data_IF_237875235310
#
_entry.id   IF_237875235310
#
_cell.length_a   1.000
_cell.length_b   1.000
_cell.length_c   1.000
_cell.angle_alpha   90.00
_cell.angle_beta   90.00
_cell.angle_gamma   90.00
#
_symmetry.space_group_name_H-M   'P 1'
#
loop_
_entity.id
_entity.type
_entity.pdbx_description
1 polymer ?
#
# COMPACT_ATOMS: atom_id res chain seq x y z
N UNK A 1 23.58 -11.03 7.12
CA UNK A 1 22.41 -10.81 8.73
C UNK A 1 21.01 -10.87 7.51
N UNK A 2 20.29 -12.22 7.79
CA UNK A 2 18.97 -11.90 6.80
C UNK A 2 17.98 -11.39 7.78
N UNK A 3 16.86 -10.58 6.99
CA UNK A 3 16.36 -9.68 7.48
C UNK A 3 14.81 -10.80 7.11
N UNK A 4 14.52 -11.48 8.29
CA UNK A 4 13.20 -12.54 8.14
C UNK A 4 11.99 -11.57 8.02
N UNK A 5 11.35 -11.30 7.19
CA UNK A 5 9.64 -10.07 6.82
C UNK A 5 8.62 -11.13 7.22
N UNK A 6 7.86 -10.70 7.91
CA UNK A 6 6.20 -11.40 8.13
C UNK A 6 5.57 -11.16 6.93
N UNK A 7 4.77 -11.99 6.12
CA UNK A 7 3.63 -11.16 5.36
C UNK A 7 2.64 -11.64 5.58
N UNK A 8 1.78 -10.78 6.08
CA UNK A 8 0.06 -10.68 6.47
C UNK A 8 -0.68 -10.89 5.94
N UNK A 9 -1.74 -11.97 5.83
CA UNK A 9 -2.68 -11.68 5.39
C UNK A 9 -3.86 -10.71 5.12
N UNK A 10 -4.22 -9.85 4.26
CA UNK A 10 -4.66 -8.37 4.34
C UNK A 10 -6.20 -8.94 4.93
N UNK A 11 -6.59 -9.40 4.93
CA UNK A 11 -8.08 -10.00 5.89
C UNK A 11 -7.90 -10.27 7.03
N UNK A 12 -6.77 -10.83 7.45
CA UNK A 12 -6.31 -11.58 8.47
C UNK A 12 -6.20 -10.25 9.72
N UNK A 13 -4.87 -9.37 9.20
CA UNK A 13 -5.13 -7.84 10.11
C UNK A 13 -4.60 -7.00 8.88
N UNK A 14 -4.73 -5.75 9.47
CA UNK A 14 -4.17 -4.94 9.03
C UNK A 14 -3.42 -3.92 9.51
N UNK A 15 -1.98 -3.22 8.92
CA UNK A 15 -1.12 -2.30 9.16
C UNK A 15 -1.91 -1.32 9.95
N UNK A 16 -0.53 -0.52 11.09
CA UNK A 16 -1.15 0.93 11.79
C UNK A 16 -1.38 2.13 10.46
N UNK A 17 -2.29 2.72 10.69
CA UNK A 17 -2.37 3.53 9.99
C UNK A 17 -1.24 5.08 10.25
N UNK A 18 -0.69 4.73 8.79
CA UNK A 18 0.25 5.96 8.21
C UNK A 18 1.39 5.04 8.46
N UNK A 19 1.27 3.97 7.99
CA UNK A 19 3.00 2.97 8.21
C UNK A 19 3.23 2.41 6.58
N UNK A 20 4.13 2.83 6.31
CA UNK A 20 4.61 2.48 5.14
C UNK A 20 5.18 0.69 5.12
N UNK A 21 4.53 0.30 4.32
CA UNK A 21 4.57 -1.06 3.88
C UNK A 21 4.92 -1.65 2.10
N UNK A 22 5.22 -2.51 1.97
CA UNK A 22 5.55 -3.47 1.30
C UNK A 22 3.77 -4.22 0.69
N UNK A 23 3.11 -4.25 -0.15
CA UNK A 23 1.71 -4.83 0.10
C UNK A 23 2.05 -5.57 -1.53
N UNK A 24 1.37 -6.57 -1.16
CA UNK A 24 0.95 -7.47 -2.72
C UNK A 24 0.02 -7.21 -3.21
N UNK A 25 -0.23 -6.84 -4.73
CA UNK A 25 -1.83 -7.01 -4.92
C UNK A 25 -1.04 -7.72 -5.97
N UNK A 26 -2.09 -8.26 -6.97
CA UNK A 26 -3.23 -8.66 -8.18
C UNK A 26 -3.90 -8.24 -9.19
N UNK A 27 -3.96 -8.13 -9.51
CA UNK A 27 -4.74 -7.72 -10.62
C UNK A 27 -4.83 -8.40 -12.42
N UNK A 28 -5.53 -7.75 -13.52
CA UNK A 28 -5.33 -7.98 -15.15
C UNK A 28 -5.01 -6.92 -15.46
N UNK A 29 -3.71 -7.15 -16.79
CA UNK A 29 -3.60 -6.09 -17.47
C UNK A 29 -5.04 -5.78 -18.34
N UNK A 30 -5.22 -4.63 -19.02
CA UNK A 30 -6.26 -4.37 -20.18
C UNK A 30 -5.37 -5.48 -21.02
N UNK A 31 -6.23 -6.32 -22.20
CA UNK A 31 -6.09 -6.97 -23.39
C UNK A 31 -5.40 -6.43 -24.10
N UNK A 32 -4.66 -6.97 -24.70
CA UNK A 32 -3.46 -5.86 -26.19
C UNK A 32 -4.54 -6.07 -27.61
N UNK A 33 -4.37 -5.25 -28.42
CA UNK A 33 -5.26 -5.76 -29.72
C UNK A 33 -5.40 -7.00 -30.06
N UNK A 34 -6.08 -7.86 -30.52
CA UNK A 34 -6.27 -9.05 -30.81
C UNK A 34 -6.20 -10.32 -29.38
N UNK A 35 -6.49 -9.80 -28.42
CA UNK A 35 -6.44 -10.83 -27.24
C UNK A 35 -7.81 -10.59 -26.82
N UNK A 36 -8.27 -11.72 -26.40
CA UNK A 36 -9.41 -11.82 -26.00
C UNK A 36 -9.71 -11.27 -24.90
N UNK A 37 -8.72 -11.71 -23.75
CA UNK A 37 -8.19 -10.94 -22.32
C UNK A 37 -7.32 -10.69 -21.80
N UNK A 38 -7.06 -9.88 -21.08
CA UNK A 38 -5.41 -9.55 -20.56
C UNK A 38 -4.79 -10.58 -19.95
N UNK A 39 -3.35 -10.49 -19.46
CA UNK A 39 -2.77 -11.06 -18.25
C UNK A 39 -3.06 -10.96 -16.72
N UNK A 40 -3.01 -11.92 -15.91
CA UNK A 40 -3.08 -11.68 -15.11
C UNK A 40 -1.58 -10.95 -14.24
N UNK A 41 -1.63 -10.41 -13.29
CA UNK A 41 -0.25 -10.16 -12.74
C UNK A 41 -0.12 -10.09 -11.11
N UNK A 42 0.90 -10.60 -10.75
CA UNK A 42 1.64 -9.84 -8.60
C UNK A 42 2.51 -9.44 -8.92
N UNK A 43 2.43 -8.62 -8.14
CA UNK A 43 3.43 -7.38 -7.81
C UNK A 43 3.27 -7.17 -6.55
N UNK A 44 4.38 -6.71 -5.81
CA UNK A 44 4.82 -5.72 -4.90
C UNK A 44 5.39 -4.70 -5.18
N UNK A 45 4.24 -3.75 -4.38
CA UNK A 45 4.82 -2.28 -4.28
C UNK A 45 4.80 -2.23 -2.97
N UNK A 46 5.26 -0.47 -2.79
CA UNK A 46 5.53 0.50 -1.68
C UNK A 46 4.54 1.27 -1.50
N UNK A 47 3.60 1.00 -0.33
CA UNK A 47 2.31 1.97 -0.21
C UNK A 47 2.75 1.92 1.43
N UNK A 48 1.61 2.90 1.44
CA UNK A 48 1.10 3.24 2.95
C UNK A 48 -0.21 2.65 3.34
N UNK A 49 -0.74 2.28 3.99
CA UNK A 49 -1.88 2.38 4.96
C UNK A 49 -2.45 3.43 5.67
N UNK A 50 -4.18 3.20 5.36
CA UNK A 50 -4.39 4.04 6.57
C UNK A 50 -6.07 3.83 6.62
N UNK A 51 -6.56 4.56 7.42
CA UNK A 51 -7.71 3.94 8.30
C UNK A 51 -9.04 4.66 7.40
N UNK A 52 -8.72 6.33 6.99
CA UNK A 52 -9.67 6.77 6.33
C UNK A 52 -8.60 7.76 5.15
N UNK A 53 -8.61 7.87 3.99
CA UNK A 53 -8.12 8.48 2.90
C UNK A 53 -9.24 8.87 2.17
N UNK A 54 -9.57 10.53 1.70
CA UNK A 54 -9.87 11.02 0.83
C UNK A 54 -9.69 11.63 -0.63
N UNK A 55 -9.91 11.13 -1.75
CA UNK A 55 -9.05 11.20 -2.84
C UNK A 55 -9.46 12.09 -2.97
N UNK A 56 -8.46 12.56 -4.36
CA UNK A 56 -9.18 14.08 -5.22
C UNK A 56 -9.89 14.08 -5.45
N UNK A 57 -11.21 13.38 -5.85
CA UNK A 57 -12.49 13.68 -6.78
C UNK A 57 -13.16 13.72 -5.63
N UNK A 58 -12.90 13.52 -4.03
CA UNK A 58 -13.98 13.69 -2.98
C UNK A 58 -14.25 12.06 -2.28
N UNK A 59 -14.02 11.23 -2.71
CA UNK A 59 -14.14 10.20 -3.15
C UNK A 59 -13.48 9.50 -1.23
N UNK A 60 -14.45 8.77 -0.21
CA UNK A 60 -14.01 8.51 0.66
C UNK A 60 -13.77 7.09 0.89
N UNK A 61 -12.36 6.83 0.94
CA UNK A 61 -12.20 5.48 0.98
C UNK A 61 -11.58 4.80 3.14
N UNK A 62 -11.48 3.83 3.21
CA UNK A 62 -11.55 3.20 4.74
C UNK A 62 -10.49 2.29 4.69
N UNK A 63 -9.64 2.23 5.73
CA UNK A 63 -8.84 1.29 5.53
C UNK A 63 -8.21 0.73 4.28
N UNK A 64 -7.73 1.75 4.04
CA UNK A 64 -6.85 1.50 2.01
C UNK A 64 -5.49 1.48 1.94
N UNK A 65 -4.39 1.25 0.93
CA UNK A 65 -3.36 1.16 0.71
C UNK A 65 -3.32 1.86 -0.76
N UNK A 66 -2.40 2.89 -0.34
CA UNK A 66 -2.07 4.20 -1.16
C UNK A 66 -0.78 4.36 -1.62
N UNK A 67 -0.41 3.96 -2.70
CA UNK A 67 0.69 3.89 -3.55
C UNK A 67 1.37 5.70 -3.58
N UNK A 68 2.41 5.74 -4.09
CA UNK A 68 3.14 7.20 -4.61
C UNK A 68 2.69 7.60 -5.95
N UNK A 69 1.78 7.61 -6.50
CA UNK A 69 0.99 7.80 -8.10
C UNK A 69 -0.18 7.66 -7.59
N UNK A 70 -0.98 7.97 -6.04
CA UNK A 70 -2.05 7.82 -5.49
C UNK A 70 -3.10 7.06 -5.51
N UNK A 71 -2.72 5.49 -6.36
CA UNK A 71 -3.84 4.57 -6.43
C UNK A 71 -3.92 4.33 -5.33
N UNK A 72 -5.26 4.11 -4.86
CA UNK A 72 -5.97 3.52 -4.00
C UNK A 72 -6.52 1.80 -3.96
N UNK A 73 -5.99 1.21 -3.43
CA UNK A 73 -5.79 -0.29 -3.21
C UNK A 73 -7.05 -0.54 -2.25
N UNK A 74 -7.40 -1.69 -2.06
CA UNK A 74 -8.66 -2.44 -1.07
C UNK A 74 -8.03 -3.43 -0.44
N UNK A 75 -7.96 -4.40 0.47
CA UNK A 75 -8.07 -5.66 1.13
C UNK A 75 -8.33 -7.09 0.25
N UNK A 76 -7.92 -7.92 -0.53
CA UNK A 76 -8.40 -8.56 -1.46
C UNK A 76 -9.88 -9.19 -0.50
N UNK A 77 -11.25 -9.66 -1.15
CA UNK A 77 -12.25 -9.75 -0.64
C UNK A 77 -13.19 -8.79 -0.43
N UNK A 78 -12.88 -7.25 -0.87
CA UNK A 78 -13.44 -5.82 -1.41
C UNK A 78 -13.58 -5.90 -2.41
N UNK A 79 -14.67 -4.95 -3.26
CA UNK A 79 -14.77 -4.73 -4.73
C UNK A 79 -13.87 -3.53 -5.06
N UNK A 80 -12.57 -3.94 -5.67
CA UNK A 80 -11.37 -3.37 -6.18
C UNK A 80 -11.03 -4.03 -7.56
N UNK A 81 -10.38 -3.70 -8.78
CA UNK A 81 -9.85 -3.84 -9.40
C UNK A 81 -8.04 -4.45 -9.50
N UNK A 82 -7.50 -4.42 -8.27
CA UNK A 82 -6.06 -4.66 -7.62
C UNK A 82 -5.90 -4.94 -6.23
N UNK A 83 -6.58 -5.79 -6.13
CA UNK A 83 -6.43 -6.27 -4.63
C UNK A 83 -5.55 -6.37 -3.72
N UNK A 84 -5.39 -5.80 -2.78
CA UNK A 84 -3.82 -6.11 -1.51
C UNK A 84 -4.02 -7.53 -0.64
N UNK A 85 -3.12 -8.61 -1.36
CA UNK A 85 -3.68 -9.59 -0.69
C UNK A 85 -2.71 -10.07 0.52
N UNK A 86 -1.35 -9.26 0.84
CA UNK A 86 -0.83 -9.20 2.09
C UNK A 86 -0.07 -8.20 2.05
N UNK A 87 0.63 -7.75 2.97
CA UNK A 87 1.38 -6.55 3.50
C UNK A 87 2.45 -7.47 3.91
N UNK A 88 3.83 -6.30 4.21
CA UNK A 88 4.75 -6.52 5.16
C UNK A 88 5.12 -5.33 6.01
N UNK A 89 5.56 -5.40 6.86
CA UNK A 89 6.44 -4.01 7.34
C UNK A 89 7.48 -3.75 6.59
N UNK A 90 7.95 -2.62 6.26
CA UNK A 90 9.52 -2.50 5.56
C UNK A 90 10.31 -2.49 6.59
N UNK A 91 11.50 -3.29 6.18
CA UNK A 91 12.62 -3.76 6.90
C UNK A 91 13.40 -2.15 7.25
N UNK A 92 13.86 -1.92 8.70
CA UNK A 92 14.51 -0.98 9.22
C UNK A 92 15.93 -0.98 9.04
N UNK A 93 16.65 0.20 8.73
CA UNK A 93 18.02 -0.06 8.16
C UNK A 93 18.85 -0.69 9.27
N UNK A 94 19.89 -1.43 8.22
CA UNK A 94 20.61 -1.86 9.30
C UNK A 94 20.95 -1.54 10.61
N UNK A 95 20.73 -2.00 11.91
CA UNK A 95 21.24 -1.40 13.40
C UNK A 95 20.76 0.17 13.64
N UNK A 96 19.37 0.65 12.75
CA UNK A 96 18.32 1.35 13.65
C UNK A 96 17.13 0.53 13.36
N UNK A 97 16.23 0.77 14.55
CA UNK A 97 14.89 0.71 15.22
C UNK A 97 13.84 1.90 14.65
N UNK A 98 14.62 3.07 14.00
CA UNK A 98 13.16 3.89 13.22
C UNK A 98 13.36 4.22 11.75
N UNK A 99 12.11 4.36 11.73
CA UNK A 99 11.92 5.19 10.14
C UNK A 99 12.39 6.21 10.00
N UNK A 100 13.23 7.12 9.41
CA UNK A 100 13.68 8.52 9.37
C UNK A 100 12.82 9.14 7.86
N UNK A 101 11.93 10.23 8.20
CA UNK A 101 11.55 11.09 7.21
C UNK A 101 12.18 12.34 7.18
N UNK A 102 12.83 12.12 6.20
CA UNK A 102 14.20 13.11 5.40
C UNK A 102 13.26 14.55 4.64
N UNK A 103 13.52 15.92 4.63
CA UNK A 103 13.30 16.53 4.04
C UNK A 103 13.25 17.88 4.85
N UNK A 104 12.87 19.32 4.35
CA UNK A 104 12.52 20.48 5.15
C UNK A 104 10.77 20.31 5.02
N UNK A 105 10.25 19.93 3.97
CA UNK A 105 9.09 20.23 4.24
C UNK A 105 8.06 18.29 4.85
N UNK A 106 8.96 17.19 5.29
CA UNK A 106 8.64 16.62 5.84
C UNK A 106 7.80 16.18 7.07
N UNK A 107 8.35 16.95 7.71
CA UNK A 107 7.97 17.50 8.95
C UNK A 107 6.28 18.04 9.52
N UNK A 108 5.87 18.67 8.34
CA UNK A 108 4.98 19.43 7.76
C UNK A 108 4.39 18.74 7.20
N UNK A 109 4.27 17.57 6.10
CA UNK A 109 3.50 16.68 6.25
C UNK A 109 2.85 15.07 6.75
N UNK A 110 3.88 15.32 7.40
CA UNK A 110 3.44 14.35 8.20
C UNK A 110 2.46 15.31 9.92
N UNK A 111 2.71 16.70 9.84
CA UNK A 111 1.71 17.13 11.12
C UNK A 111 0.26 17.03 10.46
N UNK A 112 0.53 17.71 9.00
CA UNK A 112 -0.84 17.74 8.07
C UNK A 112 -1.60 16.22 8.04
N UNK A 113 -0.88 15.01 7.75
CA UNK A 113 -1.48 13.60 7.95
C UNK A 113 -1.90 13.55 9.24
N UNK A 114 -1.22 13.67 10.25
CA UNK A 114 -1.38 12.79 11.66
C UNK A 114 -2.33 13.71 12.41
N UNK A 115 -2.98 15.18 11.97
CA UNK A 115 -4.13 16.25 12.55
C UNK A 115 -3.46 16.42 13.83
#
# INVERSE_FOLDING_TARGET
MDAVVEWVDARERLPRSGVPVAAATSGRYPPEPGQAAGEDFWLVLPMYFTTRHIAEDGTEYRDCFVDSDRVVRLPHGRPCAEPVTHWAELPALPGMTVHHVLGEDARTAVRDAMG
#
